data_IF_445291222913
#
_entry.id   IF_445291222913
#
_cell.length_a   1.000
_cell.length_b   1.000
_cell.length_c   1.000
_cell.angle_alpha   90.00
_cell.angle_beta   90.00
_cell.angle_gamma   90.00
#
_symmetry.space_group_name_H-M   'P 1'
#
loop_
_entity.id
_entity.type
_entity.pdbx_description
1 polymer ?
#
# COMPACT_ATOMS: atom_id res chain seq x y z
N UNK A 1 -24.99 -15.06 -33.37
CA UNK A 1 -23.91 -14.62 -32.94
C UNK A 1 -24.61 -14.85 -31.34
N UNK A 2 -23.58 -15.74 -30.89
CA UNK A 2 -23.79 -16.19 -29.09
C UNK A 2 -23.29 -14.97 -29.17
N UNK A 3 -24.24 -14.38 -27.55
CA UNK A 3 -23.51 -13.24 -26.80
C UNK A 3 -22.36 -13.35 -26.04
N UNK A 4 -21.36 -12.55 -25.50
CA UNK A 4 -20.01 -13.41 -24.62
C UNK A 4 -20.96 -14.02 -23.45
N UNK A 5 -20.57 -15.44 -23.42
CA UNK A 5 -20.90 -15.90 -21.72
C UNK A 5 -20.31 -14.93 -20.91
N UNK A 6 -21.06 -13.60 -20.03
CA UNK A 6 -20.55 -12.91 -18.78
C UNK A 6 -19.50 -13.56 -18.35
N UNK A 7 -18.70 -13.47 -17.84
CA UNK A 7 -17.36 -14.35 -17.44
C UNK A 7 -18.01 -14.28 -15.77
N UNK A 8 -18.06 -15.64 -14.91
CA UNK A 8 -18.55 -15.55 -13.63
C UNK A 8 -17.55 -14.52 -12.95
N UNK A 9 -18.15 -13.92 -11.55
CA UNK A 9 -17.25 -13.20 -11.00
C UNK A 9 -15.97 -13.53 -10.25
N UNK A 10 -16.32 -15.13 -10.09
CA UNK A 10 -14.56 -15.68 -9.74
C UNK A 10 -13.96 -16.02 -11.00
N UNK A 11 -14.18 -16.10 -12.11
CA UNK A 11 -13.15 -15.86 -13.06
C UNK A 11 -12.80 -14.73 -13.98
N UNK A 12 -13.72 -13.55 -13.66
CA UNK A 12 -12.93 -11.93 -13.72
C UNK A 12 -11.91 -12.26 -12.86
N UNK A 13 -12.24 -11.99 -11.21
CA UNK A 13 -10.94 -12.10 -10.10
C UNK A 13 -9.63 -12.75 -10.70
N UNK A 14 -10.36 -14.57 -10.85
CA UNK A 14 -9.07 -15.09 -11.43
C UNK A 14 -8.31 -14.96 -12.21
N UNK A 15 -8.88 -14.74 -13.18
CA UNK A 15 -8.10 -13.46 -14.15
C UNK A 15 -7.43 -12.48 -14.06
N UNK A 16 -7.86 -11.92 -13.38
CA UNK A 16 -6.79 -10.33 -13.10
C UNK A 16 -5.80 -10.58 -12.14
N UNK A 17 -6.34 -11.56 -10.94
CA UNK A 17 -5.74 -11.81 -10.61
C UNK A 17 -3.99 -12.40 -11.23
N UNK A 18 -4.25 -13.38 -12.18
CA UNK A 18 -3.07 -13.98 -12.27
C UNK A 18 -2.27 -12.97 -12.97
N UNK A 19 -3.13 -11.90 -13.87
CA UNK A 19 -2.34 -10.90 -14.83
C UNK A 19 -1.95 -10.19 -13.66
N UNK A 20 -1.93 -9.50 -12.65
CA UNK A 20 -1.33 -8.86 -11.55
C UNK A 20 -0.30 -9.48 -11.50
N UNK A 21 -0.53 -11.29 -11.01
CA UNK A 21 1.14 -11.67 -10.32
C UNK A 21 1.90 -12.15 -11.86
N UNK A 22 1.45 -12.50 -12.80
CA UNK A 22 2.93 -11.57 -13.97
C UNK A 22 3.44 -10.37 -14.39
N UNK A 23 2.76 -9.84 -13.63
CA UNK A 23 3.07 -8.41 -13.75
C UNK A 23 4.15 -8.38 -12.79
N UNK A 24 4.22 -8.85 -11.10
CA UNK A 24 5.28 -9.15 -10.33
C UNK A 24 6.10 -9.89 -10.66
N UNK A 25 5.90 -11.15 -11.10
CA UNK A 25 6.89 -11.76 -11.49
C UNK A 25 8.17 -11.21 -12.55
N UNK A 26 7.33 -10.41 -13.70
CA UNK A 26 7.98 -9.70 -14.21
C UNK A 26 9.27 -8.56 -13.62
N UNK A 27 8.36 -7.57 -12.73
CA UNK A 27 9.49 -7.25 -12.04
C UNK A 27 9.92 -7.36 -11.29
N UNK A 28 10.13 -8.85 -10.17
CA UNK A 28 10.86 -9.68 -10.00
C UNK A 28 12.12 -10.25 -10.84
N UNK A 29 12.14 -10.56 -11.87
CA UNK A 29 12.86 -10.46 -13.15
C UNK A 29 14.30 -9.58 -12.99
N UNK A 30 13.35 -8.25 -13.25
CA UNK A 30 13.96 -7.02 -13.30
C UNK A 30 14.62 -6.93 -12.04
N UNK A 31 13.86 -6.89 -11.09
CA UNK A 31 14.71 -6.48 -9.65
C UNK A 31 16.16 -7.55 -9.42
N UNK A 32 16.12 -8.66 -9.53
CA UNK A 32 17.34 -9.95 -9.56
C UNK A 32 18.52 -8.78 -10.98
N UNK A 33 17.66 -9.02 -12.00
CA UNK A 33 18.81 -8.83 -13.45
C UNK A 33 19.51 -6.93 -12.52
N UNK A 34 18.54 -6.00 -12.07
CA UNK A 34 19.75 -4.81 -11.88
C UNK A 34 20.44 -4.85 -10.43
N UNK A 35 20.15 -5.78 -9.57
CA UNK A 35 20.88 -6.36 -8.61
C UNK A 35 22.16 -6.72 -8.76
N UNK A 36 21.98 -7.77 -9.64
CA UNK A 36 23.45 -8.00 -10.79
C UNK A 36 23.95 -7.12 -11.25
N UNK A 37 23.49 -6.42 -11.84
CA UNK A 37 24.44 -5.17 -12.60
C UNK A 37 24.99 -3.99 -11.65
N UNK A 38 24.42 -3.90 -10.05
CA UNK A 38 24.93 -2.88 -9.39
C UNK A 38 26.10 -3.73 -8.45
N UNK A 39 26.16 -4.37 -8.53
CA UNK A 39 27.21 -5.62 -8.22
C UNK A 39 28.18 -5.68 -9.01
N UNK A 40 27.84 -5.75 -10.33
CA UNK A 40 28.93 -6.00 -11.40
C UNK A 40 29.92 -4.21 -11.78
N UNK A 41 29.00 -3.12 -11.36
CA UNK A 41 29.25 -1.87 -11.24
C UNK A 41 30.15 -1.58 -10.08
N UNK A 42 29.95 -2.17 -9.02
CA UNK A 42 30.95 -2.35 -7.57
C UNK A 42 32.17 -2.60 -7.71
N UNK A 43 32.10 -3.69 -8.65
CA UNK A 43 33.90 -4.53 -8.80
C UNK A 43 34.18 -3.78 -10.14
N UNK A 44 33.74 -4.08 -10.56
CA UNK A 44 34.10 -2.51 -11.96
C UNK A 44 34.86 -1.18 -11.46
N UNK A 45 34.21 -0.59 -10.38
CA UNK A 45 34.51 0.61 -9.64
C UNK A 45 36.03 0.60 -8.66
N UNK A 46 35.80 -0.91 -7.99
CA UNK A 46 36.73 -1.69 -7.24
C UNK A 46 38.26 -2.05 -7.85
N UNK A 47 37.89 -2.65 -8.84
CA UNK A 47 39.05 -2.48 -10.14
C UNK A 47 39.77 -1.38 -10.77
N UNK A 48 38.89 -0.23 -11.03
CA UNK A 48 39.33 1.19 -11.76
C UNK A 48 39.77 1.56 -10.71
N UNK A 49 39.66 1.89 -9.62
CA UNK A 49 40.16 2.37 -8.00
C UNK A 49 41.70 1.24 -7.83
N UNK A 50 41.49 0.24 -7.77
CA UNK A 50 42.64 -0.43 -7.55
C UNK A 50 44.05 -0.33 -8.37
N UNK A 51 43.47 -0.38 -9.59
CA UNK A 51 44.46 0.03 -11.09
C UNK A 51 44.81 2.25 -10.99
N UNK A 52 44.04 2.59 -10.46
CA UNK A 52 43.88 3.97 -10.69
C UNK A 52 45.32 3.98 -8.95
N UNK A 53 45.46 3.44 -8.17
CA UNK A 53 46.22 3.64 -7.17
C UNK A 53 47.72 2.75 -7.33
N UNK A 54 47.44 1.74 -7.61
CA UNK A 54 48.76 0.88 -8.13
C UNK A 54 49.39 1.33 -9.16
N UNK A 55 49.20 1.50 -10.49
CA UNK A 55 49.96 1.86 -11.30
C UNK A 55 50.15 3.55 -11.74
N UNK A 56 48.89 4.50 -11.06
CA UNK A 56 48.86 5.25 -11.41
C UNK A 56 48.97 6.33 -12.60
N UNK A 57 48.39 5.46 -13.55
CA UNK A 57 48.23 5.61 -14.65
C UNK A 57 46.68 6.54 -15.53
N UNK A 58 45.82 6.18 -14.62
CA UNK A 58 44.45 6.19 -14.48
C UNK A 58 43.74 7.69 -13.40
N UNK A 59 43.45 8.95 -14.47
CA UNK A 59 43.17 10.08 -13.02
C UNK A 59 41.92 8.85 -12.33
N UNK A 60 41.77 10.00 -11.31
CA UNK A 60 40.89 9.37 -10.56
C UNK A 60 39.12 10.05 -10.65
N UNK A 61 38.76 10.70 -11.91
CA UNK A 61 38.05 10.59 -13.00
C UNK A 61 37.59 9.98 -13.26
N UNK A 62 37.84 8.79 -13.74
CA UNK A 62 37.45 7.72 -13.89
C UNK A 62 36.47 6.97 -13.61
N UNK A 63 36.59 7.31 -11.87
CA UNK A 63 35.51 6.88 -10.90
C UNK A 63 34.12 7.63 -11.24
N UNK A 64 33.99 8.59 -11.55
CA UNK A 64 32.82 9.28 -11.96
C UNK A 64 31.57 9.06 -12.65
N UNK A 65 32.49 7.79 -13.55
CA UNK A 65 31.89 7.25 -14.72
C UNK A 65 30.82 6.14 -14.14
N UNK A 66 31.59 5.06 -13.46
CA UNK A 66 31.04 4.01 -12.63
C UNK A 66 29.96 4.97 -11.25
N UNK A 67 30.16 5.68 -10.83
CA UNK A 67 29.61 6.35 -9.81
C UNK A 67 28.17 6.61 -10.91
N UNK A 68 27.90 7.65 -11.54
CA UNK A 68 27.18 8.37 -12.04
C UNK A 68 26.02 7.13 -12.38
N UNK A 69 26.83 5.63 -13.08
CA UNK A 69 26.26 4.78 -13.46
C UNK A 69 25.41 3.53 -12.67
N UNK A 70 25.83 3.60 -11.43
CA UNK A 70 25.58 3.64 -10.37
C UNK A 70 24.01 4.23 -9.33
N UNK A 71 24.36 5.42 -9.52
CA UNK A 71 23.57 6.18 -8.70
C UNK A 71 21.91 5.93 -10.08
N UNK A 72 22.27 6.07 -11.36
CA UNK A 72 21.32 5.73 -12.42
C UNK A 72 20.66 4.56 -12.26
N UNK A 73 21.21 3.45 -12.05
CA UNK A 73 20.36 1.90 -11.80
C UNK A 73 19.78 2.14 -10.36
N UNK A 74 20.41 2.71 -9.52
CA UNK A 74 19.80 2.54 -8.29
C UNK A 74 18.65 3.33 -8.19
N UNK A 75 18.52 4.76 -9.00
CA UNK A 75 17.14 5.39 -8.62
C UNK A 75 16.21 4.77 -9.70
N UNK A 76 16.59 3.67 -11.01
CA UNK A 76 15.14 2.96 -11.40
C UNK A 76 15.45 2.02 -10.95
N UNK A 77 16.10 1.15 -10.24
CA UNK A 77 15.90 0.27 -9.34
C UNK A 77 14.84 0.61 -8.20
N UNK A 78 14.94 1.51 -7.65
CA UNK A 78 13.85 2.22 -6.87
C UNK A 78 12.33 2.09 -7.35
N UNK A 79 12.56 2.73 -8.71
CA UNK A 79 11.12 2.88 -9.17
C UNK A 79 10.30 1.60 -9.27
N UNK A 80 11.33 0.64 -9.70
CA UNK A 80 11.01 -0.58 -10.19
C UNK A 80 10.37 -1.69 -8.87
N UNK A 81 11.45 -1.58 -7.62
CA UNK A 81 10.53 -1.91 -6.45
C UNK A 81 9.20 -1.33 -6.37
N UNK A 82 8.85 0.16 -6.52
CA UNK A 82 7.90 0.84 -6.38
C UNK A 82 6.32 -0.12 -6.82
N UNK A 83 6.85 -0.12 -8.46
CA UNK A 83 5.91 -0.40 -9.21
C UNK A 83 5.32 -2.38 -9.27
N UNK A 84 6.11 -2.61 -8.68
CA UNK A 84 6.22 -4.14 -8.25
C UNK A 84 6.03 -4.12 -6.83
N UNK A 85 6.04 -3.34 -5.86
CA UNK A 85 5.37 -3.23 -4.70
C UNK A 85 3.52 -3.03 -5.15
N UNK A 86 3.18 -2.26 -5.64
CA UNK A 86 1.78 -1.84 -6.54
C UNK A 86 1.35 -2.92 -7.17
N UNK A 87 1.79 -3.89 -7.77
CA UNK A 87 1.32 -4.82 -8.39
C UNK A 87 1.24 -6.07 -7.45
N UNK A 88 1.85 -5.80 -6.38
CA UNK A 88 1.46 -7.07 -5.45
C UNK A 88 0.60 -6.83 -4.53
N UNK A 89 0.15 -5.29 -4.14
CA UNK A 89 -1.51 -4.87 -3.68
C UNK A 89 -2.40 -5.55 -4.42
N UNK A 90 -2.17 -4.80 -5.84
CA UNK A 90 -3.39 -5.15 -6.90
C UNK A 90 -3.99 -6.77 -6.82
N UNK A 91 -2.34 -7.21 -6.73
CA UNK A 91 -2.96 -8.92 -6.90
C UNK A 91 -3.41 -9.41 -5.43
N UNK A 92 -3.17 -8.58 -3.97
CA UNK A 92 -3.69 -8.73 -2.91
C UNK A 92 -4.95 -8.85 -2.62
N UNK A 93 -5.12 -7.75 -3.53
CA UNK A 93 -7.46 -7.03 -3.68
C UNK A 93 -7.62 -8.02 -4.13
N UNK A 94 -7.61 -9.01 -5.47
CA UNK A 94 -8.19 -10.12 -6.03
C UNK A 94 -8.11 -11.51 -5.13
N UNK A 95 -6.97 -11.83 -4.65
CA UNK A 95 -6.53 -12.69 -3.89
C UNK A 95 -7.49 -12.64 -2.37
N UNK A 96 -8.07 -11.77 -1.70
CA UNK A 96 -8.93 -11.19 -1.17
C UNK A 96 -10.30 -11.41 -1.05
N UNK A 97 -10.18 -10.83 -2.51
CA UNK A 97 -11.80 -10.79 -3.13
C UNK A 97 -12.19 -12.43 -3.32
N UNK A 98 -11.26 -13.33 -3.96
CA UNK A 98 -11.57 -14.68 -4.31
C UNK A 98 -12.04 -15.36 -2.98
N UNK A 99 -10.76 -15.40 -1.94
CA UNK A 99 -11.17 -15.92 -0.22
C UNK A 99 -12.55 -15.66 -0.18
N UNK A 100 -12.79 -14.41 -0.05
CA UNK A 100 -14.41 -14.34 0.02
C UNK A 100 -15.82 -15.14 -0.74
N UNK A 101 -15.34 -15.30 -2.00
CA UNK A 101 -16.23 -15.95 -3.01
C UNK A 101 -15.88 -17.37 -2.56
N UNK A 102 -14.95 -17.92 -2.10
CA UNK A 102 -14.83 -19.45 -2.03
C UNK A 102 -14.74 -19.60 -0.37
N UNK A 103 -15.63 -18.80 0.25
CA UNK A 103 -15.43 -18.90 1.85
C UNK A 103 -14.46 -19.15 2.45
N UNK A 104 -13.53 -18.92 2.27
CA UNK A 104 -12.22 -18.88 2.95
C UNK A 104 -11.23 -17.42 3.59
N UNK A 105 -12.71 -16.60 4.30
CA UNK A 105 -12.40 -15.21 4.48
C UNK A 105 -11.82 -15.05 6.01
N UNK A 106 -12.45 -16.13 6.71
CA UNK A 106 -12.29 -16.43 8.08
C UNK A 106 -10.76 -16.04 8.46
N UNK A 107 -10.57 -14.68 9.56
CA UNK A 107 -9.07 -14.99 10.21
C UNK A 107 -8.24 -14.30 9.29
N UNK A 108 -8.73 -13.26 8.04
CA UNK A 108 -7.42 -13.32 6.91
C UNK A 108 -7.87 -11.16 7.49
N UNK A 109 -8.48 -10.92 8.58
CA UNK A 109 -8.15 -9.07 8.74
C UNK A 109 -7.50 -9.20 10.07
N UNK A 110 -6.83 -8.31 10.44
CA UNK A 110 -6.42 -8.08 11.15
C UNK A 110 -7.65 -7.53 12.07
N UNK A 111 -7.55 -8.45 13.32
CA UNK A 111 -8.35 -7.75 14.02
C UNK A 111 -7.93 -7.09 15.23
N UNK A 112 -8.87 -5.79 14.90
CA UNK A 112 -8.58 -4.74 15.51
C UNK A 112 -9.89 -4.96 16.80
N UNK A 113 -9.18 -4.86 17.82
CA UNK A 113 -10.27 -5.12 18.75
C UNK A 113 -10.80 -3.28 18.93
N UNK A 114 -12.14 -3.60 19.24
CA UNK A 114 -12.77 -1.94 19.09
C UNK A 114 -13.61 -1.69 20.19
N UNK A 115 -12.91 -0.96 21.00
CA UNK A 115 -13.56 -0.32 21.98
C UNK A 115 -14.81 0.11 22.10
N UNK A 116 -15.54 0.80 20.84
CA UNK A 116 -16.60 0.70 20.53
C UNK A 116 -17.51 -0.15 20.48
N UNK A 117 -17.21 -1.31 20.18
CA UNK A 117 -18.01 -2.84 20.01
C UNK A 117 -18.65 -3.29 21.70
N UNK A 118 -17.36 -2.69 23.04
CA UNK A 118 -17.51 -3.46 24.01
C UNK A 118 -18.99 -2.51 24.90
N UNK A 119 -18.74 -1.17 24.18
CA UNK A 119 -19.82 -0.13 24.65
C UNK A 119 -21.42 -0.70 23.75
N UNK A 120 -21.75 -1.78 22.83
CA UNK A 120 -23.12 -2.26 22.38
C UNK A 120 -23.47 -3.21 23.16
N UNK A 121 -24.86 -3.61 23.54
CA UNK A 121 -25.49 -4.15 23.68
C UNK A 121 -25.82 -5.36 23.14
N UNK A 122 -25.32 -4.71 21.92
CA UNK A 122 -26.42 -6.10 20.68
C UNK A 122 -24.93 -6.40 19.83
N UNK A 123 -23.85 -5.40 19.94
CA UNK A 123 -23.03 -6.02 18.87
C UNK A 123 -22.29 -7.50 19.38
N UNK A 124 -21.96 -7.23 20.48
CA UNK A 124 -21.16 -9.15 21.40
C UNK A 124 -22.73 -10.05 20.78
N UNK A 125 -24.03 -9.73 21.16
CA UNK A 125 -24.86 -10.93 20.89
C UNK A 125 -24.77 -11.26 19.56
N UNK A 126 -24.64 -10.08 18.14
CA UNK A 126 -24.71 -10.28 16.98
C UNK A 126 -23.77 -10.87 16.63
N UNK A 127 -22.43 -11.04 17.28
CA UNK A 127 -21.11 -11.17 16.97
C UNK A 127 -20.30 -10.34 15.51
N UNK A 128 -20.91 -8.68 15.28
CA UNK A 128 -20.70 -7.80 14.78
C UNK A 128 -19.01 -7.71 14.73
N UNK A 129 -18.10 -7.78 15.65
CA UNK A 129 -16.82 -7.89 15.34
C UNK A 129 -15.94 -8.96 16.00
N UNK A 130 -14.51 -9.40 15.35
CA UNK A 130 -14.02 -10.45 15.86
C UNK A 130 -13.47 -11.07 14.57
N UNK A 131 -13.39 -12.41 14.60
CA UNK A 131 -12.90 -13.41 13.84
C UNK A 131 -13.85 -14.01 13.68
N UNK A 132 -14.60 -13.76 12.03
CA UNK A 132 -16.03 -14.68 11.81
C UNK A 132 -16.73 -13.74 11.71
N UNK A 133 -16.71 -12.33 12.32
CA UNK A 133 -17.73 -11.64 12.54
C UNK A 133 -18.49 -10.76 10.95
N UNK A 134 -19.42 -9.98 11.09
CA UNK A 134 -20.01 -9.59 9.82
C UNK A 134 -19.09 -7.89 9.57
N UNK A 135 -18.42 -7.76 10.23
CA UNK A 135 -17.56 -6.57 10.00
C UNK A 135 -16.31 -7.15 9.39
N UNK A 136 -15.91 -8.08 9.73
CA UNK A 136 -14.55 -9.27 8.92
C UNK A 136 -15.14 -9.37 7.28
N UNK A 137 -16.41 -10.15 7.22
CA UNK A 137 -17.04 -10.36 6.17
C UNK A 137 -16.83 -8.89 4.95
N UNK A 138 -18.08 -7.91 5.50
CA UNK A 138 -18.10 -6.46 5.34
C UNK A 138 -16.70 -5.42 4.47
N UNK A 139 -15.60 -6.00 5.68
CA UNK A 139 -14.78 -4.76 5.96
C UNK A 139 -13.42 -4.96 4.42
N UNK A 140 -13.84 -4.09 3.42
CA UNK A 140 -12.92 -3.77 2.51
C UNK A 140 -12.09 -3.16 2.44
N UNK A 141 -12.36 -2.17 3.94
CA UNK A 141 -11.62 -0.55 3.83
C UNK A 141 -10.13 -0.86 3.96
N UNK A 142 -9.54 0.11 3.53
CA UNK A 142 -7.88 0.19 3.65
C UNK A 142 -7.59 1.18 4.53
N UNK A 143 -8.21 2.01 5.08
CA UNK A 143 -8.07 3.25 5.88
C UNK A 143 -8.29 3.17 7.06
N UNK A 144 -7.84 3.70 8.30
CA UNK A 144 -8.58 3.51 9.80
C UNK A 144 -9.93 4.36 9.87
N UNK A 145 -10.22 5.30 8.86
CA UNK A 145 -11.19 6.02 8.62
C UNK A 145 -12.79 5.65 7.82
N UNK A 146 -12.08 4.67 6.83
CA UNK A 146 -13.05 3.61 6.33
C UNK A 146 -13.64 2.40 7.28
N UNK A 147 -12.53 2.06 7.57
CA UNK A 147 -12.72 1.20 9.00
C UNK A 147 -13.60 1.36 10.36
N UNK A 148 -13.62 2.95 10.39
CA UNK A 148 -14.32 3.34 11.37
C UNK A 148 -15.94 3.91 11.16
N UNK A 149 -16.01 4.49 10.06
CA UNK A 149 -17.04 4.58 9.37
C UNK A 149 -17.80 3.56 9.03
N UNK A 150 -17.38 2.25 8.91
CA UNK A 150 -18.23 1.02 8.66
C UNK A 150 -18.88 0.50 9.96
N UNK A 151 -18.01 0.51 11.14
CA UNK A 151 -18.12 -0.25 12.23
C UNK A 151 -19.45 0.78 12.84
N UNK A 152 -19.18 2.24 12.53
CA UNK A 152 -20.13 3.02 12.96
C UNK A 152 -21.81 2.65 12.34
N UNK A 153 -21.60 2.30 11.05
CA UNK A 153 -22.66 1.51 10.29
C UNK A 153 -23.12 0.82 10.56
N UNK A 154 -22.71 -0.33 11.30
CA UNK A 154 -22.89 -1.77 12.07
C UNK A 154 -23.74 -1.41 13.03
N UNK A 155 -23.17 -0.25 13.87
CA UNK A 155 -23.40 0.07 15.58
C UNK A 155 -24.50 1.25 15.34
N UNK A 156 -25.01 2.04 14.38
CA UNK A 156 -25.73 2.81 14.65
C UNK A 156 -26.97 2.70 13.18
N UNK A 157 -28.30 3.04 13.76
CA UNK A 157 -29.83 3.29 12.70
C UNK A 157 -29.20 4.59 11.78
N UNK A 158 -29.33 4.64 10.30
CA UNK A 158 -29.19 5.60 9.65
C UNK A 158 -31.02 5.83 8.82
N UNK A 159 -31.33 7.01 8.39
CA UNK A 159 -32.78 7.37 7.61
C UNK A 159 -32.37 6.17 6.42
N UNK A 160 -33.71 5.87 5.81
CA UNK A 160 -33.58 5.44 4.56
C UNK A 160 -33.00 5.96 3.53
N UNK A 161 -33.51 7.80 3.23
CA UNK A 161 -32.67 7.84 2.06
C UNK A 161 -30.86 7.97 2.26
N UNK A 162 -30.20 7.82 3.21
CA UNK A 162 -29.09 7.14 3.39
C UNK A 162 -28.64 5.87 3.40
N UNK A 163 -29.15 5.25 3.19
CA UNK A 163 -29.38 3.66 3.13
C UNK A 163 -29.77 3.35 1.37
N UNK A 164 -30.23 4.50 0.67
CA UNK A 164 -30.80 4.18 -0.62
C UNK A 164 -29.39 5.24 -1.62
N UNK A 165 -29.04 6.08 -1.04
CA UNK A 165 -27.87 6.61 -1.46
C UNK A 165 -26.72 5.63 -1.43
N UNK A 166 -26.42 5.05 -0.45
CA UNK A 166 -25.45 3.84 -0.25
C UNK A 166 -25.71 2.53 -1.36
N UNK A 167 -26.96 2.10 -1.41
CA UNK A 167 -27.14 1.31 -2.42
C UNK A 167 -26.89 1.36 -3.54
N UNK A 168 -27.48 2.93 -4.06
CA UNK A 168 -26.78 3.36 -5.57
C UNK A 168 -25.45 3.68 -5.82
N UNK A 169 -24.66 3.96 -4.96
CA UNK A 169 -22.92 3.94 -4.93
C UNK A 169 -22.66 2.50 -5.14
N UNK A 170 -23.05 1.54 -4.59
CA UNK A 170 -22.87 0.48 -4.29
C UNK A 170 -22.89 -0.25 -5.99
N UNK A 171 -24.46 0.06 -6.41
CA UNK A 171 -24.75 0.03 -7.71
C UNK A 171 -24.03 0.01 -8.94
N UNK A 172 -23.49 1.41 -8.83
CA UNK A 172 -22.51 1.63 -9.78
C UNK A 172 -20.70 1.34 -9.37
N UNK A 173 -20.19 1.19 -8.08
CA UNK A 173 -18.82 0.70 -7.90
C UNK A 173 -18.93 -0.24 -8.40
N UNK A 174 -20.12 -1.27 -8.71
CA UNK A 174 -20.32 -3.25 -8.58
C UNK A 174 -19.10 -2.94 -10.12
N UNK A 175 -19.72 -2.34 -11.02
CA UNK A 175 -18.95 -3.24 -12.10
C UNK A 175 -17.53 -2.53 -12.74
N UNK A 176 -17.02 -1.63 -12.23
CA UNK A 176 -15.72 -0.28 -12.19
C UNK A 176 -15.22 -1.09 -10.99
N UNK A 177 -14.73 -2.44 -11.10
CA UNK A 177 -13.35 -3.19 -10.85
C UNK A 177 -11.90 -2.37 -10.85
N UNK A 178 -11.76 -1.73 -11.92
CA UNK A 178 -10.13 -1.08 -12.24
C UNK A 178 -10.36 0.40 -10.90
N UNK A 179 -11.53 0.81 -10.80
CA UNK A 179 -11.50 1.94 -9.99
C UNK A 179 -11.74 1.72 -8.48
N UNK A 180 -11.94 0.31 -8.14
CA UNK A 180 -12.14 0.20 -6.85
C UNK A 180 -10.87 -0.59 -6.77
N UNK A 181 -10.24 -1.02 -7.37
CA UNK A 181 -8.63 -1.22 -7.38
C UNK A 181 -7.72 -0.37 -6.69
N UNK A 182 -7.59 0.74 -8.17
CA UNK A 182 -6.78 1.82 -7.46
C UNK A 182 -7.22 2.86 -5.67
N UNK A 183 -8.82 2.33 -5.94
CA UNK A 183 -8.79 3.27 -4.36
C UNK A 183 -8.50 1.93 -3.00
N UNK A 184 -8.70 0.81 -3.15
CA UNK A 184 -7.52 0.03 -2.94
C UNK A 184 -6.50 0.02 -2.25
N UNK A 185 -5.86 0.45 -3.87
CA UNK A 185 -4.07 0.20 -4.11
C UNK A 185 -3.50 1.48 -2.98
N UNK A 186 -4.11 2.87 -3.08
CA UNK A 186 -3.77 4.03 -2.70
C UNK A 186 -4.43 3.81 -1.23
N UNK A 187 -5.39 3.82 -0.56
CA UNK A 187 -5.74 3.51 0.84
C UNK A 187 -4.59 2.44 1.77
N UNK A 188 -4.24 1.47 1.01
CA UNK A 188 -2.81 0.86 1.80
C UNK A 188 -1.83 1.38 1.60
N UNK A 189 -1.57 2.39 0.62
CA UNK A 189 -0.20 3.11 0.51
C UNK A 189 -0.36 4.29 1.60
N UNK A 190 -1.27 4.75 2.04
CA UNK A 190 -1.70 5.78 3.17
C UNK A 190 -1.59 4.84 4.61
N UNK A 191 -1.85 4.48 4.60
CA UNK A 191 -2.31 3.41 5.97
C UNK A 191 -0.70 2.81 5.93
N UNK A 192 0.29 2.60 5.44
CA UNK A 192 1.73 2.07 5.50
C UNK A 192 2.56 3.42 5.42
N UNK A 193 2.20 4.59 5.11
CA UNK A 193 3.23 5.70 5.34
C UNK A 193 2.79 6.14 6.50
N UNK A 194 1.68 6.76 6.75
CA UNK A 194 1.05 7.53 7.73
C UNK A 194 1.74 6.47 9.21
N UNK A 195 1.31 5.28 9.45
CA UNK A 195 1.16 4.43 10.62
C UNK A 195 0.57 5.04 11.60
N UNK A 196 0.17 6.27 11.63
CA UNK A 196 -0.95 7.10 12.61
C UNK A 196 -1.88 7.52 12.60
N UNK A 197 -2.87 7.05 13.12
CA UNK A 197 -4.25 7.21 13.45
C UNK A 197 -4.54 8.89 13.15
N UNK A 198 -5.53 9.50 12.27
CA UNK A 198 -5.29 10.65 11.54
C UNK A 198 -6.26 11.42 12.46
N UNK A 199 -7.35 10.87 14.32
CA UNK A 199 -7.08 11.65 15.16
C UNK A 199 -6.38 12.19 15.81
N UNK A 200 -5.25 11.17 15.91
CA UNK A 200 -3.54 11.58 16.57
C UNK A 200 -3.01 12.70 16.37
N UNK A 201 -3.19 12.21 14.63
CA UNK A 201 -2.57 13.94 13.96
C UNK A 201 -3.19 14.94 13.99
N UNK A 202 -4.63 15.10 14.13
CA UNK A 202 -5.22 16.10 14.09
C UNK A 202 -5.45 16.60 15.97
N UNK A 203 -5.29 15.29 16.86
CA UNK A 203 -5.13 16.71 18.34
C UNK A 203 -3.48 16.64 18.54
N UNK A 204 -2.23 16.22 17.41
CA UNK A 204 -1.22 17.46 17.74
C UNK A 204 -1.24 18.41 17.11
N UNK A 205 -2.06 18.67 15.69
CA UNK A 205 -1.90 19.42 15.21
C UNK A 205 -2.58 20.84 15.82
N UNK A 206 -3.60 20.55 16.79
CA UNK A 206 -4.42 21.47 17.31
C UNK A 206 -3.67 21.85 18.88
N UNK A 207 -2.63 21.07 19.26
CA UNK A 207 -2.18 21.36 20.16
C UNK A 207 -0.92 22.85 20.22
N UNK A 208 -0.99 23.86 20.99
CA UNK A 208 -0.29 24.54 20.76
C UNK A 208 1.22 24.89 20.76
N UNK A 209 2.01 25.43 19.50
CA UNK A 209 3.23 25.43 19.26
C UNK A 209 4.30 25.20 20.39
N UNK A 210 4.48 24.03 20.50
CA UNK A 210 5.45 23.58 21.80
C UNK A 210 6.59 24.12 21.62
N UNK A 211 7.48 24.23 20.15
CA UNK A 211 8.21 24.69 19.74
C UNK A 211 8.41 26.52 19.66
N UNK A 212 9.03 27.24 20.81
CA UNK A 212 8.85 28.86 20.38
C UNK A 212 10.07 29.50 20.56
N UNK A 213 10.95 28.82 20.74
CA UNK A 213 12.30 28.91 20.25
C UNK A 213 12.67 29.43 18.85
N UNK A 214 13.01 30.65 18.19
CA UNK A 214 13.20 30.58 16.50
C UNK A 214 14.52 29.62 16.34
N UNK A 215 15.36 29.70 16.74
CA UNK A 215 17.01 29.01 16.82
C UNK A 215 16.10 27.80 16.60
N UNK A 216 15.36 27.04 17.43
CA UNK A 216 15.42 25.63 17.15
C UNK A 216 14.53 24.89 15.68
N UNK A 217 13.28 26.07 15.33
CA UNK A 217 13.31 26.09 13.59
C UNK A 217 13.81 26.20 12.69
N UNK A 218 15.33 26.86 12.93
CA UNK A 218 16.48 26.66 12.25
C UNK A 218 17.38 25.36 12.26
N UNK A 219 17.51 24.74 13.25
CA UNK A 219 17.99 23.75 13.58
C UNK A 219 16.96 22.67 12.82
N UNK A 220 15.99 22.40 12.84
CA UNK A 220 15.16 21.46 12.55
C UNK A 220 15.12 21.16 11.14
N UNK A 221 14.96 22.89 10.19
CA UNK A 221 15.08 22.91 9.32
C UNK A 221 16.91 22.45 8.23
N UNK A 222 17.70 22.75 9.01
CA UNK A 222 19.12 22.73 8.51
C UNK A 222 19.19 20.41 8.77
N UNK A 223 18.46 20.34 9.87
CA UNK A 223 18.50 18.64 10.08
C UNK A 223 17.47 18.40 9.22
N UNK A 224 16.07 18.60 8.68
CA UNK A 224 15.75 18.13 7.57
C UNK A 224 16.31 18.24 6.29
N UNK A 225 17.37 19.64 5.56
CA UNK A 225 18.05 19.51 4.83
C UNK A 225 19.28 18.50 4.42
N UNK A 226 19.61 18.66 5.98
CA UNK A 226 20.99 17.18 5.83
C UNK A 226 20.27 15.82 5.34
N UNK A 227 18.82 15.83 5.95
CA UNK A 227 18.57 14.32 5.52
C UNK A 227 17.57 13.99 4.26
N UNK A 228 18.01 14.64 3.09
CA UNK A 228 17.65 14.70 1.91
C UNK A 228 19.06 14.31 1.49
#
# INVERSE_FOLDING_TARGET
MPLPIASTPTEEYRQRQQAREATVAHFEKLHRSLGNLRLLLVIAALFIAWWSLYRRELSAWWLLLPFAAFVAVATYHAKILRKRSLAERAAAVYRKGLARIEDRWIGNSQQTKRADAEASLYATDLDLFGAGSLFELLSQARTCMGEDTLAHWLLSPFPVTAITDRHASVAELRNRLDLREDMAISGEEEKLKTGVHPKALLEWAEQPAQLKRQSLRWTALLLAILSI
#
